data_IF_945192889478
#
_entry.id   IF_945192889478
#
_cell.length_a   1.000
_cell.length_b   1.000
_cell.length_c   1.000
_cell.angle_alpha   90.00
_cell.angle_beta   90.00
_cell.angle_gamma   90.00
#
_symmetry.space_group_name_H-M   'P 1'
#
loop_
_entity.id
_entity.type
_entity.pdbx_description
1 polymer ?
#
# COMPACT_ATOMS: atom_id res chain seq x y z
N UNK A 1 23.02 -18.59 -6.63
CA UNK A 1 22.51 -17.25 -6.90
C UNK A 1 22.06 -16.97 -5.07
N UNK A 2 22.46 -16.34 -4.21
CA UNK A 2 21.66 -15.97 -3.71
C UNK A 2 20.62 -15.07 -3.10
N UNK A 3 19.74 -15.19 -3.15
CA UNK A 3 18.64 -14.36 -3.03
C UNK A 3 18.29 -14.06 -1.98
N UNK A 4 18.85 -12.51 -1.45
CA UNK A 4 18.72 -11.94 -0.11
C UNK A 4 16.83 -12.05 0.14
N UNK A 5 16.51 -12.94 1.26
CA UNK A 5 14.90 -12.57 1.96
C UNK A 5 15.25 -11.48 2.74
N UNK A 6 14.64 -10.42 2.50
CA UNK A 6 14.15 -9.53 3.55
C UNK A 6 13.62 -10.41 5.00
N UNK A 7 13.36 -9.51 5.73
CA UNK A 7 12.22 -9.54 7.11
C UNK A 7 11.35 -8.83 6.78
N UNK A 8 10.23 -9.53 7.32
CA UNK A 8 9.12 -8.25 6.91
C UNK A 8 8.83 -7.32 7.72
N UNK A 9 8.73 -6.59 7.48
CA UNK A 9 8.39 -5.05 8.41
C UNK A 9 7.54 -4.24 8.61
N UNK A 10 6.79 -4.61 7.67
CA UNK A 10 5.47 -4.01 7.61
C UNK A 10 5.01 -2.79 6.17
N UNK A 11 6.18 -2.65 5.79
CA UNK A 11 6.30 -1.43 4.45
C UNK A 11 6.65 -1.83 3.09
N UNK A 12 7.24 -3.41 3.35
CA UNK A 12 7.70 -4.08 2.30
C UNK A 12 7.23 -5.32 1.79
N UNK A 13 5.85 -5.62 2.67
CA UNK A 13 5.15 -6.74 2.00
C UNK A 13 5.18 -7.29 1.01
N UNK A 14 5.09 -6.14 -0.25
CA UNK A 14 5.08 -6.85 -1.97
C UNK A 14 5.97 -7.65 -1.91
N UNK A 15 7.21 -6.52 -1.78
CA UNK A 15 8.56 -7.63 -1.97
C UNK A 15 8.52 -8.65 -1.05
N UNK A 16 8.56 -8.82 -0.05
CA UNK A 16 8.61 -10.01 0.60
C UNK A 16 7.85 -11.16 0.16
N UNK A 17 6.28 -11.09 -0.08
CA UNK A 17 5.90 -11.85 -0.71
C UNK A 17 6.69 -12.20 -1.65
N UNK A 18 6.76 -11.80 -2.45
CA UNK A 18 7.24 -12.36 -4.15
C UNK A 18 8.64 -13.19 -3.70
N UNK A 19 9.58 -12.64 -3.15
CA UNK A 19 10.57 -13.22 -2.77
C UNK A 19 10.76 -14.31 -1.88
N UNK A 20 9.58 -14.98 -1.13
CA UNK A 20 9.12 -16.01 -0.04
C UNK A 20 8.53 -16.64 -1.23
N UNK A 21 7.95 -16.49 -1.51
CA UNK A 21 7.31 -17.32 -3.12
C UNK A 21 8.52 -17.93 -3.97
N UNK A 22 8.77 -16.94 -4.38
CA UNK A 22 10.25 -17.25 -5.63
C UNK A 22 11.14 -18.66 -4.84
N UNK A 23 11.47 -17.85 -3.71
CA UNK A 23 12.60 -18.85 -2.93
C UNK A 23 11.69 -20.75 -2.71
N UNK A 24 10.74 -20.50 -1.93
CA UNK A 24 9.86 -21.67 -1.62
C UNK A 24 9.84 -22.93 -2.93
N UNK A 25 9.21 -21.85 -4.21
CA UNK A 25 9.47 -22.51 -5.76
C UNK A 25 11.01 -23.26 -5.95
N UNK A 26 12.06 -22.10 -6.18
CA UNK A 26 13.36 -22.84 -6.34
C UNK A 26 13.72 -23.64 -5.49
N UNK A 27 13.62 -23.93 -4.01
CA UNK A 27 13.38 -25.10 -3.23
C UNK A 27 12.87 -26.44 -3.07
N UNK A 28 11.93 -26.37 -4.24
CA UNK A 28 11.14 -27.29 -4.15
C UNK A 28 9.89 -28.01 -2.98
N UNK A 29 9.61 -26.60 -2.17
CA UNK A 29 8.85 -26.71 -0.93
C UNK A 29 7.54 -26.20 -1.20
N UNK A 30 6.89 -25.64 -2.31
CA UNK A 30 5.87 -24.81 -2.45
C UNK A 30 4.22 -25.92 -3.02
N UNK A 31 4.99 -27.56 -2.50
CA UNK A 31 3.84 -28.17 -2.94
C UNK A 31 2.44 -27.80 -2.08
N UNK A 32 2.42 -27.64 -1.11
CA UNK A 32 1.26 -27.64 0.01
C UNK A 32 1.21 -26.10 -0.02
N UNK A 33 1.25 -25.04 -0.84
CA UNK A 33 1.00 -23.61 -1.32
C UNK A 33 0.09 -24.11 -2.75
N UNK A 34 0.65 -24.75 -4.01
CA UNK A 34 -0.42 -25.40 -4.32
C UNK A 34 -1.28 -26.28 -4.58
N UNK A 35 -1.20 -26.77 -3.83
CA UNK A 35 -2.19 -28.32 -4.36
C UNK A 35 -3.29 -28.38 -2.65
N UNK A 36 -4.36 -28.37 -2.86
CA UNK A 36 -4.93 -28.88 -1.64
C UNK A 36 -4.82 -29.44 -0.36
N UNK A 37 -4.89 -29.77 0.73
CA UNK A 37 -4.02 -30.59 1.47
C UNK A 37 -4.89 -31.99 1.28
N UNK A 38 -4.45 -33.21 1.10
CA UNK A 38 -5.05 -34.82 0.84
C UNK A 38 -5.66 -34.73 2.07
N UNK A 39 -6.48 -36.31 2.07
CA UNK A 39 -7.13 -36.88 3.24
C UNK A 39 -5.68 -37.10 3.78
N UNK A 40 -6.57 -37.42 5.18
CA UNK A 40 -5.28 -37.70 6.84
C UNK A 40 -5.27 -39.44 5.76
N UNK A 41 -4.23 -39.73 6.23
CA UNK A 41 -3.65 -41.52 5.81
C UNK A 41 -4.70 -41.88 7.33
N UNK A 42 -5.46 -42.84 6.99
CA UNK A 42 -6.26 -44.31 7.40
C UNK A 42 -5.11 -45.61 6.95
N UNK A 43 -5.74 -46.86 8.19
CA UNK A 43 -5.20 -48.11 7.69
C UNK A 43 -5.85 -48.79 6.25
N UNK A 44 -6.66 -47.76 5.88
CA UNK A 44 -6.54 -48.41 4.26
C UNK A 44 -5.89 -47.65 3.04
N UNK A 45 -5.39 -47.13 3.45
CA UNK A 45 -4.74 -45.74 2.47
C UNK A 45 -3.32 -46.32 1.89
N UNK A 46 -3.77 -46.22 0.47
CA UNK A 46 -2.54 -46.65 -0.42
C UNK A 46 -1.17 -46.70 -0.50
N UNK A 47 0.03 -47.19 -0.68
CA UNK A 47 0.67 -46.47 -0.41
C UNK A 47 1.08 -45.14 -1.60
N UNK A 48 0.00 -45.02 -2.28
CA UNK A 48 0.27 -43.68 -3.15
C UNK A 48 -0.21 -42.57 -2.43
N UNK A 49 -1.33 -42.89 -1.52
CA UNK A 49 -2.01 -41.75 -0.73
C UNK A 49 -1.14 -41.41 0.66
N UNK A 50 -0.16 -42.33 1.05
CA UNK A 50 0.43 -41.67 1.98
C UNK A 50 1.57 -40.99 1.45
N UNK A 51 2.17 -41.39 0.02
CA UNK A 51 3.68 -40.93 -0.34
C UNK A 51 2.83 -39.30 -1.06
N UNK A 52 1.96 -39.33 -1.15
CA UNK A 52 1.22 -37.75 -1.68
C UNK A 52 1.05 -37.09 -0.20
N UNK A 53 0.45 -37.70 0.92
CA UNK A 53 0.23 -37.20 2.25
C UNK A 53 1.21 -36.36 2.35
N UNK A 54 2.62 -37.14 2.85
CA UNK A 54 4.04 -37.08 3.12
C UNK A 54 4.89 -36.28 2.34
N UNK A 55 4.52 -35.78 1.04
CA UNK A 55 4.62 -35.12 -0.03
C UNK A 55 4.67 -33.84 0.75
N UNK A 56 3.28 -33.17 0.66
CA UNK A 56 2.41 -32.65 1.49
C UNK A 56 2.76 -31.89 2.16
N UNK A 57 2.81 -32.61 3.45
CA UNK A 57 3.03 -32.40 4.91
C UNK A 57 4.54 -31.83 5.15
N UNK A 58 5.50 -32.51 4.32
CA UNK A 58 7.02 -31.86 4.37
C UNK A 58 6.87 -30.44 3.72
N UNK A 59 6.30 -30.37 2.60
CA UNK A 59 6.24 -28.78 2.09
C UNK A 59 5.40 -27.97 2.98
N UNK A 60 4.27 -28.07 3.54
CA UNK A 60 3.50 -27.51 4.48
C UNK A 60 4.59 -27.29 5.59
N UNK A 61 4.93 -28.35 6.06
CA UNK A 61 6.09 -27.79 7.42
C UNK A 61 7.41 -26.75 7.18
N UNK A 62 7.94 -27.68 6.05
CA UNK A 62 9.04 -26.69 5.84
C UNK A 62 8.76 -25.45 5.55
N UNK A 63 7.61 -24.68 4.68
CA UNK A 63 7.33 -23.46 4.50
C UNK A 63 6.87 -22.97 5.36
N UNK A 64 6.01 -23.03 6.32
CA UNK A 64 5.82 -22.73 7.56
C UNK A 64 6.79 -21.91 8.47
N UNK A 65 7.75 -23.12 8.36
CA UNK A 65 9.02 -22.92 9.32
C UNK A 65 10.25 -21.98 8.81
N UNK A 66 10.09 -22.02 7.52
CA UNK A 66 10.78 -20.87 6.76
C UNK A 66 10.56 -19.43 6.57
N UNK A 67 8.97 -19.55 6.43
CA UNK A 67 8.33 -18.10 6.30
C UNK A 67 8.05 -17.15 8.02
N UNK A 68 8.42 -18.31 9.23
CA UNK A 68 8.41 -17.53 10.50
C UNK A 68 9.89 -16.80 10.47
N UNK A 69 10.91 -18.09 10.19
CA UNK A 69 12.22 -17.17 9.94
C UNK A 69 12.35 -15.59 9.89
N UNK A 70 11.68 -15.46 8.47
CA UNK A 70 11.54 -14.69 7.76
C UNK A 70 10.55 -13.11 8.45
N UNK A 71 9.96 -13.24 9.66
CA UNK A 71 9.02 -12.34 9.84
C UNK A 71 9.77 -11.66 11.03
N UNK A 72 9.75 -10.58 11.22
CA UNK A 72 9.99 -9.99 12.65
C UNK A 72 9.32 -10.20 13.79
N UNK A 73 9.72 -9.52 14.74
CA UNK A 73 9.21 -9.90 16.25
C UNK A 73 7.88 -9.11 16.58
N UNK A 74 7.82 -8.23 15.85
CA UNK A 74 6.51 -7.09 15.95
C UNK A 74 5.33 -7.55 15.44
N UNK A 75 5.76 -8.63 14.14
CA UNK A 75 4.50 -9.35 13.80
C UNK A 75 4.55 -10.65 13.95
N UNK A 76 5.48 -11.73 14.63
CA UNK A 76 5.53 -12.86 14.63
C UNK A 76 4.32 -13.62 15.51
N UNK A 77 3.59 -12.73 16.35
CA UNK A 77 2.97 -13.14 18.08
C UNK A 77 1.25 -13.14 17.32
N UNK A 78 1.19 -12.28 15.60
CA UNK A 78 0.15 -12.68 15.53
C UNK A 78 0.08 -13.54 14.08
N UNK A 79 0.89 -14.19 14.31
CA UNK A 79 1.19 -15.71 13.06
C UNK A 79 1.38 -16.93 13.47
N UNK A 80 1.89 -17.19 14.86
CA UNK A 80 3.02 -18.16 15.40
C UNK A 80 1.26 -19.43 15.38
N UNK A 81 0.51 -19.12 15.46
CA UNK A 81 -0.73 -20.19 16.00
C UNK A 81 -0.73 -21.06 14.49
N UNK A 82 -0.13 -20.34 13.75
CA UNK A 82 -0.99 -21.24 12.14
C UNK A 82 0.15 -22.23 11.47
N UNK A 83 -0.26 -22.98 11.69
CA UNK A 83 0.10 -24.71 11.28
C UNK A 83 0.07 -24.99 9.67
N UNK A 84 -0.69 -24.15 9.19
CA UNK A 84 -0.75 -24.34 8.26
C UNK A 84 -0.12 -23.89 7.03
N UNK A 85 0.40 -23.94 6.10
CA UNK A 85 1.32 -22.28 4.99
C UNK A 85 0.05 -21.34 4.37
N UNK A 86 -1.07 -22.28 3.88
CA UNK A 86 -2.17 -21.55 3.20
C UNK A 86 -2.75 -20.49 4.56
N UNK A 87 -3.07 -21.16 6.02
CA UNK A 87 -3.49 -20.78 6.38
C UNK A 87 -2.71 -19.12 7.09
N UNK A 88 -1.49 -19.60 7.05
CA UNK A 88 -0.60 -18.83 7.55
C UNK A 88 -0.42 -17.48 6.42
N UNK A 89 -0.43 -18.23 5.19
CA UNK A 89 0.37 -16.76 4.04
C UNK A 89 -1.09 -15.77 3.99
N UNK A 90 -2.30 -16.87 4.17
CA UNK A 90 -4.00 -15.55 3.98
C UNK A 90 -3.87 -15.17 5.33
N UNK A 91 -3.78 -15.21 6.73
CA UNK A 91 -3.21 -13.97 7.36
C UNK A 91 -2.73 -12.54 7.71
N UNK A 92 -1.43 -13.42 6.88
CA UNK A 92 -0.30 -11.87 6.55
C UNK A 92 -0.75 -11.62 5.61
N UNK A 93 -1.86 -12.23 4.43
CA UNK A 93 -2.02 -11.26 3.34
C UNK A 93 -3.18 -10.03 4.01
N UNK A 94 -4.31 -10.76 4.66
CA UNK A 94 -5.68 -9.68 5.82
C UNK A 94 -4.66 -8.86 6.51
N UNK A 95 -3.96 -9.38 7.09
CA UNK A 95 -3.26 -8.23 8.24
C UNK A 95 -2.62 -6.82 7.22
N UNK A 96 -2.23 -7.36 6.06
CA UNK A 96 -1.43 -6.04 5.30
C UNK A 96 -2.61 -5.79 4.66
N UNK A 97 -3.38 -6.15 3.99
CA UNK A 97 -4.72 -5.58 3.64
C UNK A 97 -5.37 -4.82 4.26
N UNK A 98 -5.76 -5.08 5.44
CA UNK A 98 -6.31 -4.59 6.67
C UNK A 98 -5.20 -2.84 6.77
N UNK A 99 -4.29 -3.19 7.08
CA UNK A 99 -3.23 -1.87 7.17
C UNK A 99 -3.37 -0.86 5.91
N UNK A 100 -2.88 -1.54 4.90
CA UNK A 100 -3.02 -0.73 3.58
C UNK A 100 -4.71 0.01 3.61
N UNK A 101 -5.68 -0.64 3.55
CA UNK A 101 -7.03 0.18 3.66
C UNK A 101 -7.24 1.13 5.15
N UNK A 102 -6.41 0.97 6.10
CA UNK A 102 -6.49 1.47 6.95
C UNK A 102 -5.63 3.08 6.69
N UNK A 103 -4.46 2.88 6.23
CA UNK A 103 -3.85 3.58 5.56
C UNK A 103 -4.41 4.82 4.76
N UNK A 104 -4.74 4.20 3.65
CA UNK A 104 -5.47 4.60 2.72
C UNK A 104 -6.59 5.95 3.11
N UNK A 105 -7.51 5.29 4.15
CA UNK A 105 -8.98 5.94 4.39
C UNK A 105 -8.00 7.54 5.46
N UNK A 106 -6.93 7.05 6.42
CA UNK A 106 -6.06 8.35 7.22
C UNK A 106 -5.69 9.24 6.22
N UNK A 107 -5.41 8.79 4.99
CA UNK A 107 -4.74 9.14 3.73
C UNK A 107 -5.61 10.47 3.46
N UNK A 108 -6.84 9.66 2.76
CA UNK A 108 -8.28 10.24 2.33
C UNK A 108 -8.63 11.45 3.64
N UNK A 109 -8.76 11.04 4.77
CA UNK A 109 -9.61 12.11 5.30
C UNK A 109 -8.20 13.49 5.94
N UNK A 110 -7.15 12.91 5.79
CA UNK A 110 -5.76 13.95 5.85
C UNK A 110 -6.24 14.96 3.89
N UNK A 111 -6.28 14.50 3.07
CA UNK A 111 -6.38 14.92 2.05
C UNK A 111 -7.76 15.71 1.89
N UNK A 112 -9.15 15.48 2.41
CA UNK A 112 -10.48 16.12 2.01
C UNK A 112 -10.03 17.00 3.61
N UNK A 113 -9.42 17.20 4.31
CA UNK A 113 -9.38 18.04 5.24
C UNK A 113 -8.28 19.21 5.42
N UNK A 114 -7.60 18.97 4.91
CA UNK A 114 -6.44 20.00 4.15
C UNK A 114 -6.93 21.08 3.77
N UNK A 115 -6.29 22.13 4.50
CA UNK A 115 -6.90 23.41 4.09
C UNK A 115 -5.90 24.79 4.22
N UNK A 116 -5.77 25.60 3.26
CA UNK A 116 -4.88 26.48 3.49
C UNK A 116 -5.47 27.58 4.09
N UNK A 117 -4.71 28.06 5.92
CA UNK A 117 -5.42 28.70 6.67
C UNK A 117 -4.94 30.28 6.62
N UNK A 118 -3.56 30.55 5.89
CA UNK A 118 -3.10 32.01 6.07
C UNK A 118 -2.91 31.97 4.62
N UNK A 119 -3.03 33.51 3.94
CA UNK A 119 -2.66 34.05 2.88
C UNK A 119 -0.95 33.34 2.15
N UNK A 120 -0.13 33.38 2.87
CA UNK A 120 1.88 32.46 3.35
C UNK A 120 1.49 30.72 2.82
N UNK A 121 2.60 30.54 2.11
CA UNK A 121 2.40 29.02 2.39
C UNK A 121 2.10 28.46 1.12
N UNK A 122 1.52 28.92 0.01
CA UNK A 122 1.08 27.98 -0.65
C UNK A 122 1.49 27.04 -1.54
N UNK A 123 3.19 27.13 -1.74
CA UNK A 123 3.75 25.96 -2.17
C UNK A 123 3.73 24.99 -1.70
N UNK A 124 3.93 25.22 -0.61
CA UNK A 124 4.43 24.18 1.04
C UNK A 124 2.92 23.35 0.92
N UNK A 125 1.66 23.86 1.00
CA UNK A 125 0.05 23.61 0.82
C UNK A 125 -0.13 22.60 -0.95
N UNK A 126 0.56 23.16 -1.51
CA UNK A 126 0.01 22.21 -3.14
C UNK A 126 0.92 21.05 -2.88
N UNK A 127 2.50 21.16 -2.34
CA UNK A 127 3.63 20.34 -2.56
C UNK A 127 3.06 19.19 -1.54
N UNK A 128 2.28 19.51 -0.23
CA UNK A 128 1.41 18.67 0.75
C UNK A 128 0.46 17.65 0.02
N UNK A 129 -0.26 18.38 -0.53
CA UNK A 129 -1.59 17.61 -1.64
C UNK A 129 -0.79 17.00 -2.34
N UNK A 130 0.28 16.94 -3.38
CA UNK A 130 0.85 16.00 -5.07
C UNK A 130 1.47 14.68 -3.61
N UNK A 131 1.91 15.18 -2.15
CA UNK A 131 2.56 14.26 -1.69
C UNK A 131 1.56 12.85 -1.08
N UNK A 132 0.38 13.43 -0.62
CA UNK A 132 -0.55 12.53 -0.13
C UNK A 132 -1.41 12.18 -1.53
N UNK A 133 -1.45 12.58 -2.55
CA UNK A 133 -2.00 11.86 -3.44
C UNK A 133 -1.06 10.89 -4.02
N UNK A 134 0.80 11.29 -4.52
CA UNK A 134 1.24 10.38 -4.78
C UNK A 134 1.25 8.75 -4.05
N UNK A 135 1.15 8.81 -2.56
CA UNK A 135 1.14 7.81 -1.46
C UNK A 135 -0.24 7.37 -1.52
N UNK A 136 -1.65 7.72 -1.85
CA UNK A 136 -2.39 7.35 -2.27
C UNK A 136 -2.58 6.07 -3.77
N UNK A 137 -1.66 7.07 -4.53
CA UNK A 137 -1.35 6.42 -5.76
C UNK A 137 -0.79 4.64 -6.02
N UNK A 138 -0.05 5.29 -4.71
CA UNK A 138 0.79 3.50 -4.10
C UNK A 138 0.27 2.79 -3.85
N UNK A 139 -1.26 3.14 -2.70
CA UNK A 139 -2.10 2.02 -2.19
C UNK A 139 -3.65 1.76 -3.66
N UNK A 140 -3.01 2.45 -4.76
CA UNK A 140 -4.07 1.89 -5.61
C UNK A 140 -5.41 2.80 -5.99
N UNK A 141 -5.54 3.82 -5.06
CA UNK A 141 -6.43 4.91 -5.11
C UNK A 141 -6.18 5.95 -5.78
N UNK A 142 -6.14 6.16 -7.00
CA UNK A 142 -5.77 7.28 -8.20
C UNK A 142 -6.55 8.19 -8.16
N UNK A 143 -6.02 9.49 -8.39
CA UNK A 143 -6.57 10.74 -8.14
C UNK A 143 -6.19 11.34 -9.16
N UNK A 144 -7.33 12.01 -10.40
CA UNK A 144 -7.44 12.21 -11.63
C UNK A 144 -6.08 14.16 -11.32
N UNK A 145 -5.00 14.12 -12.14
CA UNK A 145 -5.09 15.83 -12.00
C UNK A 145 -5.59 16.50 -12.63
N UNK A 146 -6.53 16.31 -13.05
CA UNK A 146 -7.52 17.71 -13.02
C UNK A 146 -8.29 17.51 -11.74
N UNK A 147 -8.74 16.44 -10.98
CA UNK A 147 -9.66 16.41 -9.43
C UNK A 147 -8.84 17.64 -8.83
N UNK A 148 -7.41 17.31 -8.51
CA UNK A 148 -6.05 17.48 -7.79
C UNK A 148 -6.42 18.79 -8.36
N UNK A 149 -6.49 19.85 -9.03
CA UNK A 149 -6.24 21.03 -9.32
C UNK A 149 -7.27 21.36 -8.74
N UNK A 150 -8.31 21.19 -9.24
CA UNK A 150 -9.70 21.59 -8.44
C UNK A 150 -10.05 21.65 -6.71
N UNK A 151 -9.83 20.42 -6.61
CA UNK A 151 -9.75 20.29 -4.76
C UNK A 151 -8.90 21.29 -4.39
N UNK A 152 -7.88 21.62 -4.99
CA UNK A 152 -6.46 22.49 -4.36
C UNK A 152 -7.45 23.96 -4.59
N UNK A 153 -7.95 24.34 -5.26
CA UNK A 153 -8.90 25.67 -5.90
C UNK A 153 -9.31 25.80 -4.13
N UNK A 154 -10.90 24.65 -4.06
CA UNK A 154 -11.34 24.60 -3.19
C UNK A 154 -10.79 24.39 -1.77
N UNK A 155 -9.57 24.47 -1.65
CA UNK A 155 -8.96 24.64 -0.10
C UNK A 155 -7.76 25.81 0.17
N UNK A 156 -7.74 26.66 -0.75
CA UNK A 156 -7.57 28.24 -1.03
C UNK A 156 -8.51 28.52 0.30
N UNK A 157 -8.06 29.77 1.05
CA UNK A 157 -8.50 30.82 1.88
C UNK A 157 -9.47 31.53 1.08
N UNK A 158 -10.39 32.58 1.39
CA UNK A 158 -11.18 32.91 0.72
C UNK A 158 -10.50 34.47 -0.08
N UNK A 159 -9.50 34.80 0.61
CA UNK A 159 -8.95 36.06 -0.43
C UNK A 159 -8.45 35.59 -1.30
N UNK A 160 -8.25 34.61 -1.83
CA UNK A 160 -8.13 33.65 -2.96
C UNK A 160 -9.45 33.94 -4.33
N UNK A 161 -10.58 34.20 -3.75
CA UNK A 161 -11.85 34.40 -4.62
C UNK A 161 -11.44 34.64 -6.31
N UNK A 162 -10.76 35.86 -6.26
CA UNK A 162 -10.66 36.40 -7.81
C UNK A 162 -10.13 35.35 -8.45
N UNK A 163 -9.20 35.03 -7.95
CA UNK A 163 -7.55 33.80 -8.75
C UNK A 163 -9.07 32.97 -8.71
N UNK A 164 -9.72 32.32 -8.03
CA UNK A 164 -10.75 30.85 -8.62
C UNK A 164 -11.33 31.30 -9.11
N UNK A 165 -12.17 32.44 -9.49
CA UNK A 165 -13.10 32.96 -10.42
C UNK A 165 -12.22 33.43 -11.84
N UNK A 166 -11.02 33.94 -11.78
CA UNK A 166 -10.13 33.93 -13.07
C UNK A 166 -9.69 32.61 -13.95
N UNK A 167 -9.46 31.31 -12.93
CA UNK A 167 -9.15 30.08 -12.99
C UNK A 167 -10.45 29.40 -14.17
N UNK A 168 -11.65 29.55 -13.42
CA UNK A 168 -12.91 29.21 -13.77
C UNK A 168 -13.53 29.64 -15.20
N UNK A 169 -13.09 30.97 -15.16
CA UNK A 169 -13.27 31.64 -16.54
C UNK A 169 -12.44 31.18 -17.47
N UNK A 170 -11.18 30.98 -17.43
CA UNK A 170 -10.30 30.26 -18.39
C UNK A 170 -10.62 28.79 -18.90
N UNK A 171 -10.18 28.94 -19.96
CA UNK A 171 -10.60 27.62 -21.29
C UNK A 171 -9.80 26.29 -20.85
N UNK A 172 -8.30 26.95 -20.80
CA UNK A 172 -7.22 26.34 -20.98
C UNK A 172 -7.23 25.38 -19.26
N UNK A 173 -6.81 24.19 -19.14
CA UNK A 173 -6.75 23.17 -17.84
C UNK A 173 -5.10 23.57 -17.47
N UNK A 174 -4.91 23.76 -16.11
CA UNK A 174 -3.29 23.89 -15.93
C UNK A 174 -3.22 22.51 -15.38
N UNK A 175 -1.40 22.45 -15.44
CA UNK A 175 -1.02 21.66 -14.77
C UNK A 175 -1.06 21.75 -13.10
N UNK A 176 -0.49 20.89 -12.48
CA UNK A 176 -0.42 20.98 -10.74
C UNK A 176 1.03 21.85 -10.89
N UNK A 177 1.91 22.30 -11.81
CA UNK A 177 2.64 23.32 -11.79
C UNK A 177 2.49 24.50 -12.22
N UNK A 178 1.54 24.37 -13.14
CA UNK A 178 1.21 25.58 -13.41
C UNK A 178 0.63 26.61 -12.83
N UNK A 179 -0.57 25.55 -11.92
CA UNK A 179 -1.33 26.30 -10.67
C UNK A 179 -0.52 26.73 -9.42
N UNK A 180 0.92 25.67 -9.27
CA UNK A 180 1.43 26.22 -8.33
C UNK A 180 2.20 27.48 -8.53
N UNK A 181 2.57 27.40 -9.96
CA UNK A 181 3.63 28.70 -10.49
C UNK A 181 2.34 30.18 -10.29
N UNK A 182 0.88 30.11 -10.55
CA UNK A 182 0.64 31.24 -10.36
C UNK A 182 -0.57 31.45 -9.41
N UNK A 183 -0.43 30.33 -8.25
CA UNK A 183 -0.50 30.53 -6.94
C UNK A 183 0.18 31.24 -6.08
N UNK A 184 1.76 31.17 -6.22
CA UNK A 184 2.68 32.01 -5.56
C UNK A 184 2.58 33.37 -6.07
N UNK A 185 2.36 34.07 -7.25
CA UNK A 185 2.15 35.11 -7.83
C UNK A 185 1.07 35.55 -7.31
N UNK A 186 -0.23 35.23 -7.25
CA UNK A 186 -1.06 35.96 -6.27
C UNK A 186 -0.94 35.88 -5.07
N UNK A 187 -0.23 34.87 -4.30
CA UNK A 187 0.23 35.12 -2.79
C UNK A 187 1.27 36.20 -2.70
N UNK A 188 2.30 36.36 -3.56
CA UNK A 188 2.87 37.79 -3.60
C UNK A 188 1.45 39.30 -3.34
N UNK A 189 0.72 38.59 -4.58
CA UNK A 189 -0.46 40.07 -4.89
C UNK A 189 -1.13 40.29 -3.55
N UNK A 190 -1.51 39.24 -3.03
CA UNK A 190 -1.99 39.56 -1.70
C UNK A 190 -1.67 39.91 -0.20
N UNK A 191 -0.52 39.17 -0.58
CA UNK A 191 0.60 39.94 0.47
C UNK A 191 1.34 41.31 0.76
N UNK A 192 0.77 42.09 -0.12
CA UNK A 192 1.21 43.27 -0.45
C UNK A 192 -0.10 44.73 -0.56
N UNK A 193 -1.42 43.69 -0.49
CA UNK A 193 -2.06 44.30 0.20
C UNK A 193 -3.09 44.07 1.44
N UNK A 194 -2.21 42.99 2.12
CA UNK A 194 -2.74 42.65 4.03
C UNK A 194 -1.97 43.94 4.46
#
# INVERSE_FOLDING_TARGET
>A
MHLEIPELRGDNYKVWKERILLHLGWMDIDYAIRKDEPPAVTEESTPGEIALYERWERSNRLSVMFIKTKITASIRGSVEQYEKVRDLLKAIDEQFVTSEKALASTLIMKFSTLRLTTVKGVRDHIMQMRDITAQLKKLEVDISESFLVHFILNTLPQQYGPFKISYNTHKDKWSINELMTMCVQEEERLVMEL
#
